data_IF_339818785386
#
_entry.id   IF_339818785386
#
_cell.length_a   1.000
_cell.length_b   1.000
_cell.length_c   1.000
_cell.angle_alpha   90.00
_cell.angle_beta   90.00
_cell.angle_gamma   90.00
#
_symmetry.space_group_name_H-M   'P 1'
#
loop_
_entity.id
_entity.type
_entity.pdbx_description
1 polymer ?
#
# COMPACT_ATOMS: atom_id res chain seq x y z
N UNK A 1 -25.88 -8.81 -12.07
CA UNK A 1 -25.57 -8.64 -13.53
C UNK A 1 -24.73 -10.09 -14.51
N UNK A 2 -26.24 -10.64 -14.13
CA UNK A 2 -26.75 -11.85 -14.72
C UNK A 2 -26.63 -11.80 -16.95
N UNK A 3 -25.37 -11.53 -16.89
CA UNK A 3 -25.09 -11.56 -18.50
C UNK A 3 -24.22 -12.21 -19.29
N UNK A 4 -23.20 -13.20 -18.31
CA UNK A 4 -22.13 -13.75 -19.68
C UNK A 4 -23.34 -14.96 -20.38
N UNK A 5 -24.12 -15.83 -18.73
CA UNK A 5 -24.27 -16.90 -19.62
C UNK A 5 -26.04 -16.44 -20.46
N UNK A 6 -26.29 -15.64 -20.84
CA UNK A 6 -27.22 -15.74 -21.71
C UNK A 6 -26.10 -15.17 -23.20
N UNK A 7 -25.19 -14.30 -23.21
CA UNK A 7 -24.51 -14.37 -24.76
C UNK A 7 -23.75 -15.82 -25.27
N UNK A 8 -23.26 -16.50 -24.21
CA UNK A 8 -22.56 -18.07 -24.55
C UNK A 8 -23.61 -18.75 -25.17
N UNK A 9 -24.91 -18.46 -24.78
CA UNK A 9 -25.66 -19.07 -25.86
C UNK A 9 -26.31 -18.65 -26.77
N UNK A 10 -26.31 -17.29 -26.86
CA UNK A 10 -26.66 -16.85 -28.45
C UNK A 10 -25.56 -16.97 -29.69
N UNK A 11 -23.94 -17.27 -29.12
CA UNK A 11 -22.82 -17.35 -30.23
C UNK A 11 -22.89 -18.93 -30.93
N UNK A 12 -24.06 -18.72 -32.12
CA UNK A 12 -24.01 -19.67 -32.98
C UNK A 12 -22.62 -20.38 -33.92
N UNK A 13 -21.47 -20.07 -33.39
CA UNK A 13 -20.37 -20.18 -33.94
C UNK A 13 -19.89 -21.45 -32.61
N UNK A 14 -20.01 -21.03 -31.64
CA UNK A 14 -19.60 -22.04 -30.54
C UNK A 14 -20.08 -23.22 -30.18
N UNK A 15 -21.65 -22.98 -30.96
CA UNK A 15 -22.47 -24.37 -30.40
C UNK A 15 -22.48 -25.43 -31.10
N UNK A 16 -21.52 -25.07 -32.25
CA UNK A 16 -21.20 -26.56 -32.89
C UNK A 16 -19.51 -26.82 -32.79
N UNK A 17 -19.22 -26.10 -31.96
CA UNK A 17 -17.54 -26.97 -31.33
C UNK A 17 -17.76 -27.91 -30.77
N UNK A 18 -16.49 -28.68 -30.67
CA UNK A 18 -16.52 -29.72 -29.64
C UNK A 18 -15.25 -29.45 -28.43
N UNK A 19 -15.16 -30.17 -27.35
CA UNK A 19 -14.32 -29.62 -26.31
C UNK A 19 -13.01 -29.12 -26.65
N UNK A 20 -12.60 -30.23 -27.35
CA UNK A 20 -10.78 -29.88 -28.57
C UNK A 20 -11.15 -28.32 -28.59
N UNK A 21 -12.03 -28.11 -29.81
CA UNK A 21 -12.10 -26.90 -30.93
C UNK A 21 -12.35 -25.61 -29.68
N UNK A 22 -13.25 -25.84 -28.55
CA UNK A 22 -13.69 -24.92 -27.36
C UNK A 22 -11.89 -24.30 -26.92
N UNK A 23 -11.83 -25.62 -26.34
CA UNK A 23 -10.38 -25.05 -25.47
C UNK A 23 -9.24 -24.38 -26.42
N UNK A 24 -9.17 -24.90 -27.54
CA UNK A 24 -8.00 -24.24 -28.20
C UNK A 24 -8.96 -22.61 -28.67
N UNK A 25 -9.78 -22.50 -29.31
CA UNK A 25 -10.73 -21.29 -29.52
C UNK A 25 -10.05 -20.15 -28.44
N UNK A 26 -10.95 -21.02 -27.18
CA UNK A 26 -10.62 -20.06 -25.67
C UNK A 26 -9.17 -19.70 -25.68
N UNK A 27 -8.21 -20.65 -25.58
CA UNK A 27 -6.67 -20.18 -25.57
C UNK A 27 -6.30 -19.43 -26.50
N UNK A 28 -6.53 -18.99 -27.70
CA UNK A 28 -6.35 -18.60 -28.73
C UNK A 28 -6.57 -17.07 -28.55
N UNK A 29 -8.18 -16.79 -28.11
CA UNK A 29 -8.54 -15.47 -27.53
C UNK A 29 -8.11 -14.97 -26.39
N UNK A 30 -7.77 -15.63 -25.34
CA UNK A 30 -7.20 -15.39 -24.37
C UNK A 30 -5.78 -14.91 -24.70
N UNK A 31 -4.78 -15.32 -25.28
CA UNK A 31 -3.89 -15.33 -25.62
C UNK A 31 -3.89 -13.79 -26.51
N UNK A 32 -4.77 -13.42 -27.56
CA UNK A 32 -5.06 -12.48 -28.31
C UNK A 32 -5.45 -10.92 -27.29
N UNK A 33 -5.73 -11.64 -26.35
CA UNK A 33 -6.49 -10.03 -25.22
C UNK A 33 -8.15 -10.54 -25.51
N UNK A 34 -8.69 -10.90 -26.18
CA UNK A 34 -10.10 -11.14 -26.22
C UNK A 34 -10.65 -12.03 -24.88
N UNK A 35 -10.44 -11.29 -23.80
CA UNK A 35 -11.13 -11.88 -22.15
C UNK A 35 -12.31 -12.43 -22.41
N UNK A 36 -13.50 -11.95 -22.72
CA UNK A 36 -14.84 -11.75 -23.04
C UNK A 36 -14.80 -13.27 -23.88
N UNK A 37 -14.52 -13.70 -25.41
CA UNK A 37 -14.34 -14.76 -25.83
C UNK A 37 -13.68 -15.66 -25.08
N UNK A 38 -12.75 -15.65 -24.72
CA UNK A 38 -11.89 -16.99 -23.56
C UNK A 38 -12.59 -17.12 -22.79
N UNK A 39 -13.19 -16.25 -22.38
CA UNK A 39 -14.17 -16.75 -21.05
C UNK A 39 -15.61 -17.20 -21.36
N UNK A 40 -16.43 -16.93 -22.93
CA UNK A 40 -17.20 -17.48 -23.04
C UNK A 40 -17.15 -19.30 -23.88
N UNK A 41 -16.02 -19.56 -24.67
CA UNK A 41 -15.65 -20.87 -24.83
C UNK A 41 -15.27 -21.82 -23.46
N UNK A 42 -13.99 -21.23 -22.39
CA UNK A 42 -14.33 -22.45 -21.44
C UNK A 42 -15.22 -22.26 -21.05
N UNK A 43 -16.56 -21.07 -20.60
CA UNK A 43 -17.38 -21.86 -19.95
C UNK A 43 -18.51 -22.18 -20.24
N UNK A 44 -18.23 -23.03 -21.81
CA UNK A 44 -19.42 -23.79 -22.83
C UNK A 44 -18.68 -24.91 -22.92
N UNK A 45 -17.15 -25.02 -22.84
CA UNK A 45 -16.77 -26.22 -22.45
C UNK A 45 -17.42 -27.08 -20.96
N UNK A 46 -16.86 -26.20 -19.81
CA UNK A 46 -17.29 -26.56 -18.55
C UNK A 46 -18.96 -27.00 -18.43
N UNK A 47 -20.01 -26.63 -19.70
CA UNK A 47 -21.38 -26.47 -19.20
C UNK A 47 -21.52 -27.87 -20.24
N UNK A 48 -21.25 -27.95 -21.30
CA UNK A 48 -21.36 -28.79 -22.72
C UNK A 48 -20.54 -30.36 -22.26
N UNK A 49 -19.26 -30.19 -22.06
CA UNK A 49 -18.40 -31.42 -21.62
C UNK A 49 -18.10 -31.25 -20.45
N UNK A 50 -18.82 -32.09 -19.33
CA UNK A 50 -18.23 -31.79 -18.14
C UNK A 50 -17.12 -33.54 -17.81
N UNK A 51 -17.27 -34.06 -18.60
CA UNK A 51 -16.21 -35.38 -18.57
C UNK A 51 -14.91 -35.00 -20.00
N UNK A 52 -14.97 -33.83 -20.47
CA UNK A 52 -13.54 -33.74 -21.24
C UNK A 52 -12.64 -33.63 -20.49
N UNK A 53 -11.50 -34.22 -21.12
CA UNK A 53 -9.88 -34.16 -20.27
C UNK A 53 -9.65 -32.51 -20.17
N UNK A 54 -10.13 -31.77 -20.67
CA UNK A 54 -9.51 -30.19 -20.65
C UNK A 54 -10.10 -29.36 -19.61
N UNK A 55 -11.37 -30.28 -18.69
CA UNK A 55 -12.50 -29.79 -17.85
C UNK A 55 -11.79 -28.66 -16.77
N UNK A 56 -10.78 -29.77 -15.68
CA UNK A 56 -10.05 -28.67 -14.95
C UNK A 56 -9.31 -27.21 -15.45
N UNK A 57 -8.46 -27.43 -16.47
CA UNK A 57 -8.00 -26.35 -17.08
C UNK A 57 -8.85 -25.09 -18.24
N UNK A 58 -10.00 -25.90 -18.44
CA UNK A 58 -10.97 -25.06 -18.70
C UNK A 58 -11.78 -24.17 -17.58
N UNK A 59 -11.65 -24.84 -16.30
CA UNK A 59 -12.59 -24.00 -15.16
C UNK A 59 -10.76 -22.86 -14.90
N UNK A 60 -9.85 -23.09 -14.71
CA UNK A 60 -8.57 -22.72 -14.40
C UNK A 60 -8.71 -21.18 -15.31
N UNK A 61 -8.39 -21.48 -16.61
CA UNK A 61 -8.50 -20.17 -17.75
C UNK A 61 -9.82 -19.49 -17.85
N UNK A 62 -10.96 -20.25 -17.47
CA UNK A 62 -12.29 -19.18 -17.43
C UNK A 62 -12.43 -18.11 -16.27
N UNK A 63 -11.70 -19.10 -15.19
CA UNK A 63 -11.29 -17.87 -14.29
C UNK A 63 -10.57 -16.75 -14.38
N UNK A 64 -9.81 -17.29 -14.93
CA UNK A 64 -8.43 -16.17 -15.52
C UNK A 64 -8.89 -14.96 -16.62
N UNK A 65 -9.86 -15.29 -17.24
CA UNK A 65 -10.66 -14.65 -17.94
C UNK A 65 -11.59 -13.46 -18.00
N UNK A 66 -12.00 -14.07 -16.63
CA UNK A 66 -13.47 -13.50 -16.07
C UNK A 66 -12.89 -12.31 -15.02
N UNK A 67 -11.61 -12.44 -14.43
CA UNK A 67 -10.27 -11.72 -13.53
C UNK A 67 -9.95 -10.64 -14.55
N UNK A 68 -9.84 -10.31 -15.98
CA UNK A 68 -9.53 -9.70 -16.78
C UNK A 68 -10.67 -9.10 -17.24
N UNK A 69 -11.63 -9.43 -17.03
CA UNK A 69 -13.13 -8.66 -17.16
C UNK A 69 -13.66 -8.49 -15.62
N UNK A 70 -13.21 -7.96 -14.39
CA UNK A 70 -13.52 -7.51 -12.89
C UNK A 70 -14.51 -8.66 -13.11
N UNK A 71 -15.41 -9.61 -13.23
CA UNK A 71 -16.03 -10.41 -13.04
C UNK A 71 -15.66 -11.44 -11.98
N UNK A 72 -15.89 -10.88 -10.62
CA UNK A 72 -14.78 -11.34 -9.44
C UNK A 72 -15.68 -12.51 -8.79
N UNK A 73 -17.16 -12.66 -8.87
CA UNK A 73 -17.99 -13.47 -8.72
C UNK A 73 -17.83 -14.79 -10.07
N UNK A 74 -17.49 -14.44 -11.40
CA UNK A 74 -17.53 -15.98 -12.04
C UNK A 74 -16.06 -16.35 -11.70
N UNK A 75 -14.96 -15.42 -11.59
CA UNK A 75 -14.12 -16.08 -11.47
C UNK A 75 -13.62 -16.69 -10.59
N UNK A 76 -14.33 -16.35 -9.28
CA UNK A 76 -14.26 -17.42 -7.92
C UNK A 76 -15.19 -18.32 -8.03
N UNK A 77 -16.57 -18.44 -8.80
CA UNK A 77 -16.70 -19.98 -9.54
C UNK A 77 -15.90 -20.64 -9.76
N UNK A 78 -15.15 -20.34 -10.83
CA UNK A 78 -14.38 -21.34 -11.72
C UNK A 78 -13.00 -21.86 -10.55
N UNK A 79 -12.50 -21.08 -9.91
CA UNK A 79 -11.27 -20.92 -9.18
C UNK A 79 -11.48 -22.04 -8.32
N UNK A 80 -12.67 -21.92 -7.55
CA UNK A 80 -13.27 -23.15 -6.37
C UNK A 80 -13.55 -24.58 -6.96
N UNK A 81 -13.60 -25.05 -8.39
CA UNK A 81 -13.86 -25.78 -8.44
C UNK A 81 -12.47 -26.84 -8.79
N UNK A 82 -10.93 -25.74 -8.85
CA UNK A 82 -9.72 -25.86 -9.08
C UNK A 82 -9.06 -26.17 -8.10
N UNK A 83 -9.26 -25.11 -7.49
CA UNK A 83 -8.25 -24.63 -6.04
C UNK A 83 -8.28 -25.54 -5.10
N UNK A 84 -7.26 -25.92 -4.40
CA UNK A 84 -6.44 -26.88 -3.71
C UNK A 84 -5.24 -26.05 -2.48
N UNK A 85 -5.64 -25.55 -1.74
CA UNK A 85 -4.63 -25.30 -0.68
C UNK A 85 -3.28 -26.28 -0.22
N UNK A 86 -3.76 -27.33 -0.13
CA UNK A 86 -2.96 -28.62 -0.18
C UNK A 86 -2.43 -29.26 -0.90
N UNK A 87 -2.38 -28.88 -2.71
CA UNK A 87 -2.06 -28.92 -3.76
C UNK A 87 -0.94 -28.52 -4.21
N UNK A 88 -0.20 -28.99 -5.34
CA UNK A 88 0.67 -28.18 -6.19
C UNK A 88 0.66 -27.97 -7.48
N UNK A 89 1.62 -26.80 -8.12
CA UNK A 89 1.26 -26.57 -9.28
C UNK A 89 -0.19 -25.60 -9.71
N UNK A 90 -0.81 -26.46 -10.64
CA UNK A 90 -1.99 -25.79 -11.01
C UNK A 90 -2.97 -25.13 -10.37
N UNK A 91 -3.55 -26.24 -9.25
CA UNK A 91 -4.28 -26.20 -7.92
C UNK A 91 -3.82 -25.51 -7.07
N UNK A 92 -2.82 -25.30 -6.90
CA UNK A 92 -1.86 -24.15 -6.02
C UNK A 92 -2.00 -22.74 -6.29
N UNK A 93 -1.96 -22.34 -7.45
CA UNK A 93 -2.28 -20.98 -8.34
C UNK A 93 -3.39 -20.82 -8.74
N UNK A 94 -4.04 -21.85 -8.56
CA UNK A 94 -5.97 -21.86 -8.49
C UNK A 94 -6.27 -21.21 -6.90
N UNK A 95 -5.88 -21.57 -5.96
CA UNK A 95 -6.02 -21.55 -4.60
C UNK A 95 -5.37 -19.81 -4.27
N UNK A 96 -4.39 -19.30 -4.50
CA UNK A 96 -4.18 -17.91 -4.83
C UNK A 96 -5.50 -16.89 -5.56
N UNK A 97 -5.11 -17.18 -6.98
CA UNK A 97 -6.58 -16.87 -7.75
C UNK A 97 -7.73 -17.01 -6.79
N UNK A 98 -8.36 -17.44 -6.40
CA UNK A 98 -9.45 -17.23 -5.74
C UNK A 98 -9.30 -16.95 -4.21
N UNK A 99 -8.56 -16.76 -3.59
CA UNK A 99 -8.15 -15.64 -2.72
C UNK A 99 -7.80 -14.60 -3.06
N UNK A 100 -7.10 -13.92 -4.22
CA UNK A 100 -7.51 -12.88 -5.09
C UNK A 100 -9.19 -12.39 -5.56
N UNK A 101 -9.83 -13.38 -6.21
CA UNK A 101 -11.35 -13.18 -6.04
C UNK A 101 -11.95 -12.69 -4.75
N UNK A 102 -11.60 -13.42 -3.39
CA UNK A 102 -12.29 -13.33 -2.10
C UNK A 102 -11.98 -11.86 -2.05
N UNK A 103 -10.58 -11.25 -2.30
CA UNK A 103 -10.09 -10.01 -1.55
C UNK A 103 -10.87 -8.44 -2.68
N UNK A 104 -11.19 -9.22 -3.77
CA UNK A 104 -11.50 -8.38 -4.66
C UNK A 104 -13.29 -7.72 -3.93
N UNK A 105 -13.48 -9.17 -3.59
CA UNK A 105 -15.41 -9.56 -3.27
C UNK A 105 -15.77 -8.96 -1.96
N UNK A 106 -13.98 -8.22 -1.51
CA UNK A 106 -14.48 -7.78 0.01
C UNK A 106 -14.65 -9.10 1.10
N UNK A 107 -14.12 -10.44 0.88
CA UNK A 107 -14.70 -11.10 1.70
C UNK A 107 -13.32 -11.87 2.33
N UNK A 108 -13.01 -10.54 2.90
CA UNK A 108 -11.04 -10.60 3.67
C UNK A 108 -10.91 -12.27 4.98
N UNK A 109 -12.36 -12.21 5.59
CA UNK A 109 -11.76 -13.53 6.04
C UNK A 109 -11.97 -14.32 6.02
N UNK A 110 -12.38 -15.08 4.52
CA UNK A 110 -12.42 -16.30 3.80
C UNK A 110 -10.47 -16.23 2.89
N UNK A 111 -10.52 -15.15 2.20
CA UNK A 111 -9.19 -14.87 1.96
C UNK A 111 -8.20 -15.04 2.68
N UNK A 112 -8.06 -14.83 3.74
CA UNK A 112 -7.10 -14.68 5.36
C UNK A 112 -7.12 -16.25 5.45
N UNK A 113 -8.13 -17.03 5.92
CA UNK A 113 -8.25 -18.24 5.96
C UNK A 113 -7.37 -19.02 5.28
N UNK A 114 -7.62 -18.50 3.93
CA UNK A 114 -7.17 -20.02 2.62
C UNK A 114 -5.84 -19.33 2.51
N UNK A 115 -5.12 -18.35 2.55
CA UNK A 115 -4.21 -17.51 2.67
C UNK A 115 -3.38 -18.38 4.07
N UNK A 116 -3.55 -17.91 5.21
CA UNK A 116 -3.10 -18.91 6.46
C UNK A 116 -2.72 -20.00 5.70
N UNK A 117 -3.79 -21.40 5.47
CA UNK A 117 -3.61 -22.69 5.03
C UNK A 117 -2.11 -22.56 4.54
N UNK A 118 -1.97 -21.80 2.98
CA UNK A 118 -0.58 -21.87 2.43
C UNK A 118 0.53 -21.38 3.17
N UNK A 119 0.26 -20.39 3.97
CA UNK A 119 1.17 -19.42 4.11
C UNK A 119 2.10 -20.51 5.29
N UNK A 120 1.24 -21.69 6.02
CA UNK A 120 1.36 -22.48 7.01
C UNK A 120 2.23 -23.57 6.67
N UNK A 121 2.18 -23.88 5.02
CA UNK A 121 2.70 -25.21 4.32
C UNK A 121 4.59 -25.02 4.42
N UNK A 122 4.85 -26.08 5.22
CA UNK A 122 6.58 -26.15 5.41
C UNK A 122 7.09 -27.21 4.08
N UNK A 123 6.12 -27.45 3.56
CA UNK A 123 6.68 -28.51 1.99
C UNK A 123 7.00 -27.66 0.68
N UNK A 124 6.37 -26.40 1.01
CA UNK A 124 6.30 -25.38 -0.50
C UNK A 124 7.36 -24.46 -0.15
N UNK A 125 8.21 -24.22 -1.51
CA UNK A 125 8.80 -23.19 -1.58
C UNK A 125 8.72 -21.97 -0.43
N UNK A 126 9.92 -21.32 -0.07
CA UNK A 126 9.79 -20.21 1.04
C UNK A 126 9.07 -18.80 0.04
N UNK A 127 9.11 -18.74 -0.87
CA UNK A 127 8.55 -17.79 -1.79
C UNK A 127 7.26 -17.70 -2.06
N UNK A 128 6.79 -18.43 -2.06
CA UNK A 128 4.95 -19.19 -2.36
C UNK A 128 4.48 -19.25 -1.00
N UNK A 129 5.11 -19.28 0.32
CA UNK A 129 5.11 -19.07 1.56
C UNK A 129 4.70 -17.60 2.16
N UNK A 130 5.71 -17.06 1.76
CA UNK A 130 5.92 -15.80 2.01
C UNK A 130 4.79 -14.80 0.95
N UNK A 131 4.61 -15.05 -0.34
CA UNK A 131 3.72 -14.42 -1.11
C UNK A 131 2.25 -14.49 -0.09
N UNK A 132 2.13 -15.86 0.10
CA UNK A 132 0.62 -16.06 0.91
C UNK A 132 0.56 -15.46 1.64
N UNK A 133 1.71 -15.34 2.80
CA UNK A 133 1.80 -14.55 4.12
C UNK A 133 1.37 -13.05 3.90
N UNK A 134 2.08 -12.29 2.68
CA UNK A 134 1.80 -10.76 2.70
C UNK A 134 0.67 -10.74 2.20
N UNK A 135 0.12 -11.66 0.80
CA UNK A 135 -1.28 -11.21 0.72
C UNK A 135 -2.41 -11.67 1.85
N UNK A 136 -2.20 -12.50 2.78
CA UNK A 136 -2.79 -12.12 4.08
C UNK A 136 -2.71 -11.05 5.10
N UNK A 137 -1.51 -10.45 4.89
CA UNK A 137 -1.36 -8.97 5.37
C UNK A 137 -2.23 -8.49 4.70
N UNK A 138 -2.09 -8.34 3.31
CA UNK A 138 -3.11 -6.85 2.46
C UNK A 138 -4.05 -6.78 3.34
N UNK A 139 -4.65 -7.98 3.34
CA UNK A 139 -6.14 -8.83 3.35
C UNK A 139 -6.35 -7.82 4.62
N UNK A 140 -5.93 -7.89 5.57
CA UNK A 140 -5.64 -7.69 7.02
C UNK A 140 -5.88 -6.19 7.42
N UNK A 141 -4.72 -5.63 6.69
CA UNK A 141 -5.05 -4.15 6.40
C UNK A 141 -6.23 -3.52 5.93
N UNK A 142 -6.60 -4.01 5.16
CA UNK A 142 -7.61 -3.64 3.81
C UNK A 142 -9.19 -3.82 4.70
N UNK A 143 -9.29 -5.03 5.37
CA UNK A 143 -10.45 -5.51 6.66
C UNK A 143 -10.50 -4.26 7.93
N UNK A 144 -9.48 -3.25 7.92
CA UNK A 144 -9.36 -2.48 8.65
C UNK A 144 -8.53 -3.28 10.22
N UNK A 145 -7.76 -3.89 10.44
CA UNK A 145 -7.52 -5.00 11.11
C UNK A 145 -5.51 -4.67 11.01
N UNK A 146 -5.40 -3.45 11.29
CA UNK A 146 -4.08 -2.64 11.07
C UNK A 146 -3.05 -3.49 11.95
N UNK A 147 -3.51 -3.81 13.14
CA UNK A 147 -1.92 -3.86 14.37
C UNK A 147 -1.88 -5.29 13.82
N UNK A 148 -2.83 -6.49 13.58
CA UNK A 148 -2.63 -7.66 12.66
C UNK A 148 -2.05 -7.75 11.60
N UNK A 149 -2.53 -6.74 11.17
CA UNK A 149 -1.59 -6.90 9.66
C UNK A 149 -0.49 -6.28 9.56
N UNK A 150 0.02 -5.55 10.17
CA UNK A 150 1.58 -5.03 10.51
C UNK A 150 2.21 -6.29 10.94
N UNK A 151 1.81 -6.88 12.00
CA UNK A 151 2.58 -8.33 12.79
C UNK A 151 3.32 -9.31 11.31
N UNK A 152 2.10 -9.52 10.79
CA UNK A 152 2.26 -10.15 9.68
C UNK A 152 2.86 -9.66 8.50
N UNK A 153 2.67 -8.82 8.23
CA UNK A 153 3.38 -7.81 7.31
C UNK A 153 5.13 -7.80 7.40
N UNK A 154 5.55 -7.54 9.02
CA UNK A 154 6.79 -7.47 9.49
C UNK A 154 7.66 -8.90 9.47
N UNK A 155 6.62 -10.00 9.61
CA UNK A 155 6.60 -11.53 9.79
C UNK A 155 7.85 -11.94 8.92
N UNK A 156 6.45 -11.49 7.72
CA UNK A 156 7.04 -11.89 5.76
C UNK A 156 8.37 -10.87 5.73
N UNK A 157 8.58 -10.00 6.06
CA UNK A 157 9.82 -9.31 5.66
C UNK A 157 10.98 -10.47 6.48
N UNK A 158 11.04 -10.42 7.73
CA UNK A 158 12.21 -11.36 8.29
C UNK A 158 12.36 -12.55 7.72
N UNK A 159 11.42 -13.08 7.41
CA UNK A 159 11.01 -14.40 6.89
C UNK A 159 11.67 -14.08 5.38
N UNK A 160 11.53 -13.23 4.72
CA UNK A 160 12.29 -13.13 3.52
C UNK A 160 13.91 -12.82 3.86
N UNK A 161 13.85 -11.67 4.32
CA UNK A 161 15.53 -11.57 4.83
C UNK A 161 16.41 -12.87 5.51
N UNK A 162 15.73 -13.73 6.03
CA UNK A 162 16.46 -15.09 6.51
C UNK A 162 16.63 -15.98 5.25
N UNK A 163 15.58 -16.58 4.35
CA UNK A 163 15.63 -16.63 3.54
C UNK A 163 16.39 -16.07 2.54
N UNK A 164 16.89 -14.86 2.29
CA UNK A 164 18.01 -14.11 1.33
C UNK A 164 19.13 -14.79 2.16
N UNK A 165 19.18 -14.57 3.12
CA UNK A 165 20.76 -14.84 3.81
C UNK A 165 21.28 -15.93 3.90
N UNK A 166 20.44 -17.42 3.64
CA UNK A 166 20.71 -18.70 3.17
C UNK A 166 20.84 -18.75 1.90
N UNK A 167 20.72 -17.77 1.20
CA UNK A 167 20.76 -17.84 -0.57
C UNK A 167 19.21 -18.63 -1.39
N UNK A 168 18.44 -18.86 -0.86
CA UNK A 168 17.07 -18.97 -1.10
C UNK A 168 16.31 -17.94 -1.91
N UNK A 169 15.68 -18.37 -3.10
CA UNK A 169 15.32 -17.59 -3.98
C UNK A 169 13.89 -16.60 -3.24
N UNK A 170 14.06 -15.24 -3.55
CA UNK A 170 13.11 -14.44 -2.81
C UNK A 170 12.61 -13.72 -4.07
N UNK A 171 11.82 -13.04 -4.49
CA UNK A 171 11.59 -12.32 -5.69
C UNK A 171 11.39 -10.99 -5.09
N UNK A 172 11.23 -9.60 -6.02
CA UNK A 172 11.25 -8.10 -5.21
C UNK A 172 9.77 -7.76 -5.34
N UNK A 173 8.74 -8.54 -5.72
CA UNK A 173 7.78 -8.36 -5.78
C UNK A 173 7.11 -8.56 -4.39
N UNK A 174 7.87 -9.33 -3.68
CA UNK A 174 6.73 -9.70 -2.72
C UNK A 174 7.19 -8.85 -0.82
N UNK A 175 8.61 -8.68 -1.25
CA UNK A 175 8.82 -7.82 -0.62
C UNK A 175 9.04 -6.37 -0.46
N UNK A 176 8.50 -5.61 -1.71
CA UNK A 176 8.20 -4.39 -2.00
C UNK A 176 6.70 -4.12 -1.42
N UNK A 177 5.83 -5.58 -1.70
CA UNK A 177 4.11 -5.44 -1.31
C UNK A 177 4.17 -4.93 0.13
N UNK A 178 5.29 -5.93 0.63
CA UNK A 178 4.80 -5.72 2.36
C UNK A 178 4.91 -4.20 2.69
N UNK A 179 6.88 -4.47 2.36
CA UNK A 179 7.06 -2.24 2.81
C UNK A 179 5.72 -1.38 2.27
N UNK A 180 5.15 -1.20 1.34
CA UNK A 180 4.12 -0.53 0.82
C UNK A 180 2.95 -0.83 1.52
N UNK A 181 2.22 -1.97 2.07
CA UNK A 181 1.49 -1.90 2.84
C UNK A 181 1.64 -1.60 4.25
N UNK A 182 2.79 -1.41 5.11
CA UNK A 182 3.34 -1.34 5.97
C UNK A 182 3.36 -0.14 6.11
N UNK A 183 3.78 1.24 5.21
CA UNK A 183 3.72 2.13 4.85
C UNK A 183 1.74 2.78 4.36
N UNK A 184 0.97 2.06 3.73
CA UNK A 184 -0.60 2.46 3.89
C UNK A 184 -0.87 2.20 5.46
N UNK A 185 -0.48 1.18 6.22
CA UNK A 185 -0.49 1.30 8.23
C UNK A 185 -0.77 2.69 8.74
N UNK A 186 0.76 3.13 8.56
CA UNK A 186 1.04 4.38 8.68
C UNK A 186 0.32 5.43 8.22
N UNK A 187 0.20 5.43 6.92
CA UNK A 187 -0.74 6.69 6.36
C UNK A 187 -1.78 6.61 7.01
N UNK A 188 -2.45 5.07 7.45
CA UNK A 188 -3.93 5.11 7.67
C UNK A 188 -4.31 5.69 9.00
N UNK A 189 -3.45 5.63 9.87
CA UNK A 189 -3.28 5.75 11.28
C UNK A 189 -3.12 7.56 11.17
N UNK A 190 -2.24 8.63 10.30
CA UNK A 190 -2.23 9.67 9.48
C UNK A 190 -3.06 9.95 10.00
N UNK A 191 -3.76 9.48 8.61
CA UNK A 191 -5.25 9.95 8.45
C UNK A 191 -6.77 10.06 9.65
N UNK A 192 -6.48 9.14 10.28
CA UNK A 192 -7.08 8.75 11.42
C UNK A 192 -7.31 10.07 12.06
N UNK A 193 -6.28 10.66 12.75
CA UNK A 193 -5.47 11.59 13.12
C UNK A 193 -6.04 13.22 13.23
N UNK A 194 -7.30 13.39 13.53
CA UNK A 194 -7.85 14.64 13.29
C UNK A 194 -7.33 15.99 14.39
N UNK A 195 -7.50 17.21 13.98
CA UNK A 195 -7.66 18.86 14.79
C UNK A 195 -8.51 18.87 15.07
N UNK A 196 -8.38 18.91 16.87
CA UNK A 196 -9.76 19.13 17.78
C UNK A 196 -9.68 21.32 17.52
N UNK A 197 -10.97 21.50 16.72
CA UNK A 197 -11.35 22.48 16.95
C UNK A 197 -11.26 23.39 17.89
N UNK A 198 -11.48 23.08 19.49
CA UNK A 198 -11.36 23.59 20.11
C UNK A 198 -9.76 23.31 21.02
N UNK A 199 -8.96 22.90 20.35
CA UNK A 199 -7.47 22.69 21.18
C UNK A 199 -7.00 24.09 21.31
N UNK A 200 -6.51 24.16 22.40
CA UNK A 200 -5.42 25.02 22.69
C UNK A 200 -3.58 25.16 21.45
N UNK A 201 -3.30 26.06 21.64
CA UNK A 201 -1.91 26.00 20.47
C UNK A 201 -0.93 24.76 20.99
N UNK A 202 -0.90 24.79 22.24
CA UNK A 202 -0.22 23.41 22.76
C UNK A 202 -0.67 22.14 22.15
N UNK A 203 -1.75 22.01 22.09
CA UNK A 203 -2.32 20.93 21.89
C UNK A 203 -2.31 20.36 20.11
N UNK A 204 -2.79 21.50 19.69
CA UNK A 204 -2.06 21.38 17.71
C UNK A 204 -1.00 21.22 17.87
N UNK A 205 0.19 21.98 18.57
CA UNK A 205 1.38 21.29 18.25
C UNK A 205 1.85 20.08 18.52
N UNK A 206 1.50 19.23 19.27
CA UNK A 206 1.13 17.84 20.16
C UNK A 206 0.79 16.98 18.82
N UNK A 207 -0.45 17.33 18.29
CA UNK A 207 -1.40 16.57 17.32
C UNK A 207 -0.53 16.67 16.01
N UNK A 208 0.00 17.77 15.60
CA UNK A 208 1.44 17.93 14.47
C UNK A 208 2.44 17.04 14.63
N UNK A 209 2.75 17.05 15.69
CA UNK A 209 3.87 16.23 16.09
C UNK A 209 4.08 15.25 15.83
N UNK A 210 2.93 14.21 16.47
CA UNK A 210 2.19 12.99 16.52
C UNK A 210 2.10 12.52 14.75
N UNK A 211 1.38 13.60 13.96
CA UNK A 211 1.18 13.28 12.01
C UNK A 211 2.09 13.34 11.89
N UNK A 212 3.28 14.23 12.30
CA UNK A 212 4.62 13.97 11.69
C UNK A 212 5.32 13.02 11.55
N UNK A 213 5.25 12.45 12.95
CA UNK A 213 5.78 11.02 13.11
C UNK A 213 5.36 9.79 12.26
N UNK A 214 4.52 9.58 12.54
CA UNK A 214 3.71 8.71 11.50
C UNK A 214 3.47 8.93 9.91
N UNK A 215 3.53 10.28 9.58
CA UNK A 215 3.83 10.86 8.00
C UNK A 215 5.52 10.11 7.69
N UNK A 216 6.54 10.41 8.77
CA UNK A 216 7.48 9.67 8.39
C UNK A 216 7.80 8.24 8.44
N UNK A 217 7.10 7.91 9.18
CA UNK A 217 6.73 5.95 9.67
C UNK A 217 6.74 5.73 8.33
N UNK A 218 5.52 6.23 7.56
CA UNK A 218 5.26 5.85 6.29
C UNK A 218 5.84 6.10 5.10
N UNK A 219 6.44 7.20 5.25
CA UNK A 219 7.32 7.43 3.95
C UNK A 219 8.81 6.52 4.35
N UNK A 220 9.32 6.56 5.54
CA UNK A 220 10.65 5.09 5.60
C UNK A 220 9.88 4.10 4.89
N UNK A 221 9.31 3.91 5.17
CA UNK A 221 8.40 1.92 4.32
C UNK A 221 8.15 2.51 3.05
N UNK A 222 7.33 3.23 2.86
CA UNK A 222 7.64 3.40 1.38
C UNK A 222 9.01 3.18 0.34
N UNK A 223 10.06 4.11 0.74
CA UNK A 223 11.16 4.71 0.45
C UNK A 223 12.03 2.71 -0.07
N UNK A 224 11.57 2.05 1.40
CA UNK A 224 12.25 0.56 1.36
C UNK A 224 11.63 0.11 0.23
N UNK A 225 10.13 0.05 0.21
CA UNK A 225 9.38 -0.41 -1.06
C UNK A 225 10.30 -0.39 -2.40
N UNK A 226 10.63 1.14 -2.88
CA UNK A 226 11.52 1.70 -3.56
C UNK A 226 12.41 0.76 -3.65
N UNK A 227 13.33 0.80 -2.45
CA UNK A 227 14.57 0.27 -2.48
C UNK A 227 14.52 -1.15 -2.50
N UNK A 228 13.66 -2.11 -2.50
CA UNK A 228 13.64 -3.37 -2.97
C UNK A 228 14.14 -3.13 -4.85
N UNK A 229 13.50 -2.45 -5.34
CA UNK A 229 13.85 -2.52 -6.86
C UNK A 229 12.47 -3.16 -7.60
N UNK A 230 11.13 -3.21 -7.34
CA UNK A 230 10.06 -3.70 -7.98
C UNK A 230 9.46 -2.29 -8.54
N UNK A 231 9.52 -2.70 -10.12
CA UNK A 231 9.01 -1.34 -10.77
C UNK A 231 7.41 -1.02 -10.82
N UNK A 232 6.73 -1.56 -10.17
CA UNK A 232 5.36 -1.49 -9.95
C UNK A 232 5.11 -1.24 -8.12
N UNK A 233 5.95 -1.67 -7.49
CA UNK A 233 5.66 -0.69 -5.75
C UNK A 233 6.33 0.01 -6.22
N UNK A 234 7.74 0.16 -6.33
CA UNK A 234 8.52 1.48 -6.30
C UNK A 234 7.70 2.62 -6.90
N UNK A 235 6.85 2.50 -8.19
CA UNK A 235 6.41 3.48 -8.92
C UNK A 235 4.52 3.95 -7.72
N UNK A 236 4.04 2.93 -7.04
CA UNK A 236 3.38 3.02 -6.38
C UNK A 236 4.10 4.10 -5.06
N UNK A 237 5.03 3.22 -4.10
CA UNK A 237 5.26 3.91 -3.37
C UNK A 237 5.67 5.65 -3.57
N UNK A 238 6.15 5.44 -4.81
CA UNK A 238 6.75 7.09 -5.21
C UNK A 238 5.10 8.02 -5.19
N UNK A 239 3.93 7.25 -5.82
CA UNK A 239 2.85 8.00 -5.76
C UNK A 239 2.48 8.47 -4.45
N UNK A 240 2.43 7.18 -3.49
CA UNK A 240 1.97 7.36 -2.08
C UNK A 240 2.93 8.82 -1.64
N UNK A 241 4.36 8.69 -1.14
CA UNK A 241 4.73 9.68 -0.76
C UNK A 241 4.52 11.09 -1.68
N UNK A 242 4.59 11.29 -2.63
CA UNK A 242 3.77 12.59 -3.34
C UNK A 242 2.39 13.16 -2.32
N UNK A 243 1.47 12.05 -2.39
CA UNK A 243 0.50 11.99 -1.53
C UNK A 243 0.30 12.35 -0.43
N UNK A 244 1.02 12.08 0.40
CA UNK A 244 1.47 12.32 1.92
C UNK A 244 1.88 13.82 2.37
N UNK A 245 2.22 14.35 1.37
CA UNK A 245 3.03 15.88 1.64
C UNK A 245 1.35 16.46 0.80
N UNK A 246 0.95 16.05 -0.14
CA UNK A 246 -0.14 16.89 -0.79
C UNK A 246 -1.49 16.52 0.37
N UNK A 247 -1.73 15.68 0.89
CA UNK A 247 -2.68 15.51 2.10
C UNK A 247 -1.68 16.27 3.19
N UNK A 248 -1.02 16.15 3.51
CA UNK A 248 -0.40 17.10 4.72
C UNK A 248 -0.41 18.68 4.80
N UNK A 249 -0.17 18.98 3.46
CA UNK A 249 -0.57 20.05 3.07
C UNK A 249 -2.15 20.91 3.18
N UNK A 250 -2.90 20.24 2.36
CA UNK A 250 -4.68 20.24 2.93
C UNK A 250 -4.60 20.64 4.13
N UNK A 251 -4.64 19.64 4.47
CA UNK A 251 -5.00 19.14 6.44
C UNK A 251 -4.37 20.56 7.68
N UNK A 252 -3.02 21.03 7.11
CA UNK A 252 -2.50 22.17 7.32
C UNK A 252 -3.45 23.20 7.38
N UNK A 253 -3.83 23.43 5.95
CA UNK A 253 -4.68 24.63 5.51
C UNK A 253 -5.55 24.65 6.25
N UNK A 254 -6.03 23.56 6.20
CA UNK A 254 -7.90 23.03 7.12
C UNK A 254 -7.59 23.10 8.46
N UNK A 255 -6.14 23.52 9.41
CA UNK A 255 -6.34 23.37 10.57
C UNK A 255 -7.04 24.44 11.15
N UNK A 256 -7.62 23.99 12.50
CA UNK A 256 -7.84 25.54 13.55
C UNK A 256 -7.24 26.16 13.68
N UNK A 257 -7.61 27.57 13.85
CA UNK A 257 -6.79 28.63 14.83
C UNK A 257 -7.05 28.41 16.25
N UNK A 258 -5.68 28.19 16.81
CA UNK A 258 -5.75 28.48 18.40
C UNK A 258 -6.81 29.65 19.13
N UNK A 259 -7.72 28.53 19.83
CA UNK A 259 -8.76 29.88 20.33
C UNK A 259 -8.29 31.03 20.83
N UNK A 260 -6.92 31.31 21.61
CA UNK A 260 -6.24 32.21 22.33
C UNK A 260 -6.35 33.38 21.69
N UNK A 261 -6.24 33.17 20.15
CA UNK A 261 -5.75 34.23 19.16
C UNK A 261 -6.86 34.96 18.91
N UNK A 262 -7.27 35.93 18.87
CA UNK A 262 -8.04 37.38 18.20
C UNK A 262 -7.95 37.18 16.96
N UNK A 263 -9.32 38.12 16.32
CA UNK A 263 -9.30 37.67 14.91
C UNK A 263 -8.28 38.32 13.34
N UNK A 264 -7.37 39.21 14.20
CA UNK A 264 -6.19 39.98 13.51
C UNK A 264 -4.98 39.01 14.06
N UNK A 265 -4.83 38.46 14.80
CA UNK A 265 -3.54 37.61 15.51
C UNK A 265 -4.08 36.39 14.64
N UNK A 266 -5.47 35.39 14.72
CA UNK A 266 -5.50 34.88 13.46
C UNK A 266 -5.62 34.36 12.22
N UNK A 267 -5.34 35.76 10.98
CA UNK A 267 -5.12 35.93 9.95
C UNK A 267 -3.32 35.73 9.71
N UNK A 268 -3.00 36.77 10.95
CA UNK A 268 -1.38 36.53 10.97
C UNK A 268 -0.79 35.25 10.76
N UNK A 269 -1.49 34.01 11.81
CA UNK A 269 -1.49 33.13 12.00
C UNK A 269 -1.41 31.71 11.10
N UNK A 270 -2.73 32.21 10.21
CA UNK A 270 -2.96 31.54 9.25
C UNK A 270 -2.07 32.37 8.01
N UNK A 271 -1.55 32.99 7.61
CA UNK A 271 -0.50 33.67 6.00
C UNK A 271 0.54 33.15 6.81
N UNK A 272 1.07 33.13 7.92
CA UNK A 272 2.30 32.23 8.53
C UNK A 272 2.44 30.42 8.63
N UNK A 273 1.25 30.09 8.97
CA UNK A 273 1.09 28.33 8.43
C UNK A 273 0.96 28.32 7.09
N UNK A 274 0.96 29.26 6.00
CA UNK A 274 0.11 28.57 4.55
C UNK A 274 1.85 29.22 4.07
N UNK A 275 3.16 30.07 4.70
CA UNK A 275 3.91 30.52 4.20
C UNK A 275 5.23 29.16 4.63
N UNK A 276 4.80 28.95 6.11
CA UNK A 276 5.55 27.31 6.37
C UNK A 276 5.52 26.62 5.13
N UNK A 277 4.06 25.95 5.18
CA UNK A 277 3.71 24.86 4.44
C UNK A 277 3.76 24.36 3.03
N UNK A 278 4.14 25.39 2.35
CA UNK A 278 4.29 25.86 0.46
C UNK A 278 5.46 24.96 0.55
N UNK A 279 6.58 25.17 1.29
CA UNK A 279 7.42 23.59 1.37
C UNK A 279 6.57 22.26 0.58
N UNK A 280 5.65 22.23 1.37
CA UNK A 280 5.03 20.65 0.90
C UNK A 280 4.88 20.41 -0.56
N UNK A 281 4.31 21.42 -0.93
CA UNK A 281 3.78 21.55 -2.26
C UNK A 281 4.97 21.26 -2.96
N UNK A 282 6.17 21.73 -2.50
CA UNK A 282 7.23 21.85 -3.75
C UNK A 282 7.66 20.52 -3.47
N UNK A 283 7.89 20.03 -2.34
CA UNK A 283 8.49 18.68 -1.94
C UNK A 283 7.53 17.51 -3.14
N UNK A 284 5.74 17.42 -3.10
CA UNK A 284 5.25 16.60 -3.67
C UNK A 284 5.71 16.62 -5.13
N UNK A 285 5.01 17.92 -5.79
CA UNK A 285 5.98 18.17 -6.99
C UNK A 285 7.16 17.36 -7.92
N UNK A 286 8.24 17.67 -6.64
CA UNK A 286 9.61 16.56 -7.32
C UNK A 286 9.45 15.34 -7.07
N UNK A 287 8.87 14.82 -6.30
CA UNK A 287 8.38 13.64 -5.59
C UNK A 287 7.20 12.82 -6.91
N UNK A 288 6.32 13.43 -7.53
CA UNK A 288 5.68 13.11 -8.37
C UNK A 288 6.31 12.67 -9.81
N UNK A 289 7.45 14.31 -10.13
CA UNK A 289 8.31 14.36 -11.16
C UNK A 289 9.28 13.01 -11.00
N UNK A 290 9.72 12.97 -10.03
CA UNK A 290 11.00 11.40 -10.00
C UNK A 290 10.37 10.29 -10.57
N UNK A 291 9.04 10.11 -9.80
CA UNK A 291 8.27 9.01 -10.25
C UNK A 291 8.07 8.36 -11.57
N UNK A 292 7.24 10.02 -11.85
CA UNK A 292 6.22 9.93 -13.63
C UNK A 292 7.84 9.85 -14.44
N UNK A 293 9.50 10.38 -14.03
CA UNK A 293 10.35 10.12 -14.35
C UNK A 293 10.82 8.27 -15.12
N UNK A 294 11.05 8.15 -13.48
CA UNK A 294 11.32 6.80 -13.38
C UNK A 294 10.26 5.52 -13.59
N UNK A 295 9.15 6.11 -13.78
CA UNK A 295 7.90 4.90 -14.44
C UNK A 295 7.96 4.87 -16.27
N UNK A 296 8.64 6.34 -16.60
CA UNK A 296 9.29 6.29 -17.96
C UNK A 296 10.50 5.29 -18.66
N UNK A 297 11.01 5.71 -17.45
CA UNK A 297 12.57 5.24 -17.75
C UNK A 297 12.95 3.78 -17.82
N UNK A 298 12.05 2.96 -16.95
CA UNK A 298 11.25 1.58 -16.70
C UNK A 298 11.22 0.63 -17.64
N UNK A 299 10.10 1.47 -18.22
CA UNK A 299 8.78 1.46 -18.97
C UNK A 299 7.69 0.79 -18.45
N UNK A 300 7.54 1.35 -17.34
CA UNK A 300 6.24 0.95 -16.51
C UNK A 300 4.55 1.82 -16.69
N UNK A 301 3.50 1.51 -17.01
CA UNK A 301 2.62 1.96 -17.11
C UNK A 301 2.01 1.35 -15.65
N UNK A 302 0.59 2.28 -15.58
CA UNK A 302 -0.29 1.58 -14.21
C UNK A 302 -0.95 2.88 -13.76
N UNK A 303 -2.20 2.61 -12.68
CA UNK A 303 -2.76 3.32 -12.22
C UNK A 303 -2.34 4.35 -11.49
N UNK A 304 -0.81 3.99 -10.77
CA UNK A 304 -0.16 4.92 -9.73
C UNK A 304 0.42 6.01 -10.89
N UNK A 305 0.42 5.22 -11.61
CA UNK A 305 1.54 6.91 -12.62
C UNK A 305 0.64 7.58 -13.22
N UNK A 306 -0.29 7.39 -13.48
CA UNK A 306 -1.79 8.00 -14.02
C UNK A 306 -1.74 8.77 -12.74
N UNK A 307 -1.96 8.85 -12.21
CA UNK A 307 -2.23 9.19 -10.44
C UNK A 307 -1.45 10.00 -10.20
N UNK A 308 -0.26 9.91 -10.46
CA UNK A 308 1.29 10.74 -10.25
C UNK A 308 0.72 11.79 -10.99
N UNK A 309 0.81 11.58 -12.52
CA UNK A 309 0.63 12.52 -13.60
C UNK A 309 -0.36 13.76 -13.10
N UNK A 310 -1.23 13.06 -13.04
CA UNK A 310 -2.69 13.88 -12.58
C UNK A 310 -2.12 14.94 -11.41
N UNK A 311 -1.96 14.40 -10.16
CA UNK A 311 -1.59 14.99 -9.15
C UNK A 311 -0.37 16.15 -9.43
N UNK A 312 0.75 15.97 -10.24
CA UNK A 312 1.41 16.66 -10.33
C UNK A 312 0.79 17.91 -10.91
N UNK A 313 0.40 17.96 -11.80
CA UNK A 313 -0.35 18.92 -12.58
C UNK A 313 -1.05 19.78 -11.66
N UNK A 314 -1.97 19.06 -10.76
CA UNK A 314 -2.40 20.06 -9.47
C UNK A 314 -1.76 20.67 -8.66
N UNK A 315 -0.73 20.17 -8.30
CA UNK A 315 0.15 21.00 -7.15
C UNK A 315 0.92 21.63 -7.89
N UNK A 316 1.10 21.76 -9.28
CA UNK A 316 1.90 22.95 -10.12
C UNK A 316 0.85 23.86 -10.41
N UNK A 317 -0.40 24.36 -10.48
CA UNK A 317 -1.36 24.67 -10.69
C UNK A 317 -1.82 25.45 -8.89
N UNK A 318 -1.23 24.53 -8.35
CA UNK A 318 -1.50 25.32 -7.14
C UNK A 318 -0.65 26.19 -6.19
N UNK A 319 0.75 25.44 -6.23
CA UNK A 319 1.75 26.68 -6.55
C UNK A 319 1.98 27.42 -6.67
N UNK A 320 1.40 27.92 -8.32
CA UNK A 320 1.26 28.97 -8.93
C UNK A 320 0.22 29.63 -8.18
N UNK A 321 -1.01 29.27 -8.53
CA UNK A 321 -1.59 30.22 -7.30
C UNK A 321 -1.67 31.09 -5.90
N UNK A 322 -1.05 29.84 -5.35
CA UNK A 322 -0.37 30.26 -4.15
C UNK A 322 0.79 31.22 -3.74
N UNK A 323 1.46 31.59 -5.05
CA UNK A 323 2.79 32.55 -5.76
C UNK A 323 2.02 33.77 -5.31
N UNK A 324 0.50 34.15 -6.16
CA UNK A 324 0.03 35.48 -6.33
C UNK A 324 -0.41 36.02 -4.80
N UNK A 325 -0.41 34.80 -3.67
CA UNK A 325 -0.62 35.89 -2.42
C UNK A 325 0.35 36.34 -2.22
N UNK A 326 0.05 38.28 -1.68
CA UNK A 326 1.90 38.50 -1.49
C UNK A 326 1.78 38.35 0.31
N UNK A 327 3.50 38.04 0.33
CA UNK A 327 3.98 37.72 1.18
C UNK A 327 4.10 38.56 2.55
N UNK A 328 3.64 38.66 3.62
CA UNK A 328 3.53 39.45 5.24
C UNK A 328 4.61 40.31 4.63
N UNK A 329 4.93 41.60 5.04
CA UNK A 329 6.31 41.86 5.19
C UNK A 329 7.36 42.00 6.30
N UNK A 330 8.18 41.21 6.36
CA UNK A 330 9.26 40.81 6.97
C UNK A 330 9.08 41.20 8.10
N UNK A 331 8.78 40.20 9.25
CA UNK A 331 9.53 41.03 10.55
C UNK A 331 10.49 41.80 10.67
N UNK A 332 10.31 42.65 10.96
CA UNK A 332 11.50 43.49 11.84
C UNK A 332 12.66 42.34 12.67
N UNK A 333 14.01 42.39 12.01
CA UNK A 333 14.56 41.37 12.93
C UNK A 333 14.32 42.09 14.08
N UNK A 334 14.57 40.79 14.81
CA UNK A 334 14.20 40.89 16.07
C UNK A 334 14.82 42.14 17.13
N UNK A 335 15.00 42.33 17.95
CA UNK A 335 15.52 43.45 19.09
C UNK A 335 16.85 43.09 19.02
N UNK A 336 18.11 43.47 18.62
CA UNK A 336 19.43 43.36 19.13
C UNK A 336 19.29 43.30 20.63
N UNK A 337 19.48 42.13 21.31
CA UNK A 337 19.43 42.46 23.00
C UNK A 337 21.33 42.92 22.94
N UNK A 338 21.10 44.00 23.37
CA UNK A 338 22.77 44.20 23.52
C UNK A 338 23.03 43.40 24.51
N UNK A 339 24.23 42.69 24.45
CA UNK A 339 24.91 41.32 24.93
C UNK A 339 25.80 42.17 26.44
N UNK A 340 25.15 42.41 27.63
CA UNK A 340 25.76 42.90 28.57
C UNK A 340 27.42 42.67 28.68
N UNK A 341 28.22 43.52 28.64
CA UNK A 341 29.64 43.32 28.93
C UNK A 341 30.09 42.28 30.03
N UNK A 342 30.96 41.47 29.61
CA UNK A 342 31.05 39.57 29.99
C UNK A 342 31.80 40.40 31.69
N UNK A 343 30.81 40.42 32.88
CA UNK A 343 31.47 40.27 34.26
C UNK A 343 32.27 39.55 33.91
N UNK A 344 33.44 39.35 34.78
CA UNK A 344 34.20 38.21 35.00
C UNK A 344 34.47 37.64 36.38
N UNK A 345 33.53 36.46 36.48
CA UNK A 345 33.88 35.65 37.63
C UNK A 345 33.21 34.00 36.78
N UNK A 346 34.77 33.51 36.75
CA UNK A 346 34.90 32.20 36.70
C UNK A 346 33.91 31.44 37.87
N UNK A 347 32.84 30.29 37.80
CA UNK A 347 32.36 29.66 38.12
C UNK A 347 32.89 28.47 37.46
N UNK A 348 33.60 27.80 38.32
CA UNK A 348 34.29 26.01 38.31
C UNK A 348 32.61 25.32 38.24
N UNK A 349 32.08 25.19 37.35
CA UNK A 349 31.06 23.88 37.28
C UNK A 349 31.45 22.77 37.37
N UNK A 350 31.16 22.21 38.48
CA UNK A 350 30.99 21.08 39.23
C UNK A 350 30.83 19.97 38.17
N UNK A 351 30.79 18.94 37.33
CA UNK A 351 30.36 18.03 36.66
C UNK A 351 29.21 16.90 37.59
N UNK A 352 27.60 16.74 37.57
CA UNK A 352 27.37 16.01 38.11
C UNK A 352 27.94 14.24 37.76
N UNK A 353 28.09 13.89 38.83
CA UNK A 353 28.01 11.98 38.76
C UNK A 353 27.25 11.37 37.81
N UNK A 354 27.54 10.54 37.32
CA UNK A 354 26.80 10.01 36.00
C UNK A 354 25.91 8.78 37.33
N UNK A 355 24.48 8.64 36.90
CA UNK A 355 24.00 7.62 37.44
C UNK A 355 24.08 6.08 37.18
N UNK A 356 24.13 5.24 37.98
CA UNK A 356 24.65 3.89 37.34
C UNK A 356 23.17 3.32 36.58
N UNK A 357 23.65 2.32 35.29
CA UNK A 357 22.70 1.90 34.52
C UNK A 357 22.00 0.81 35.55
N UNK A 358 20.72 0.55 35.75
CA UNK A 358 20.05 -0.68 36.38
C UNK A 358 20.28 -1.68 35.30
N UNK A 359 21.13 -2.85 35.80
CA UNK A 359 21.10 -3.97 35.83
C UNK A 359 19.77 -4.67 35.50
N UNK A 360 18.82 -5.65 34.52
CA UNK A 360 17.88 -6.56 34.77
C UNK A 360 18.45 -8.04 35.78
N UNK A 361 17.27 -7.87 35.86
CA UNK A 361 17.48 -9.20 37.12
C UNK A 361 17.53 -10.40 35.94
N UNK A 362 18.52 -11.21 36.47
CA UNK A 362 19.14 -12.72 36.57
C UNK A 362 18.07 -13.61 36.49
N UNK A 363 17.72 -14.57 35.45
CA UNK A 363 16.85 -15.07 35.42
C UNK A 363 17.56 -16.56 36.66
N UNK A 364 16.89 -16.90 37.95
CA UNK A 364 17.26 -18.37 38.74
C UNK A 364 16.83 -19.49 37.77
N UNK A 365 17.59 -20.50 37.82
CA UNK A 365 16.95 -21.99 37.08
C UNK A 365 16.09 -22.36 38.65
N UNK A 366 15.17 -23.09 38.08
CA UNK A 366 13.78 -24.24 38.81
C UNK A 366 14.77 -24.99 39.21
N UNK A 367 14.97 -25.71 39.77
CA UNK A 367 15.23 -27.02 40.52
C UNK A 367 14.02 -27.77 40.14
N UNK A 368 14.16 -29.10 39.62
CA UNK A 368 13.03 -30.00 39.71
C UNK A 368 11.95 -30.57 40.59
N UNK A 369 11.19 -31.06 39.94
CA UNK A 369 9.99 -32.10 40.94
C UNK A 369 9.36 -32.90 39.73
#
# INVERSE_FOLDING_TARGET
MEMPAQEVRGDLSLARMNDEELFAAGSSAFAAGDARRAAACFERLVIVFPESPHLRQAHFNAGLALERLEDWDGARRHFIEVADASGTGDVLDAAFHHAETLYHLERYPEAITLLGKIAARTDLPVGRRLEAQVQMGVCQVDSGDLDTGEKTLRSALAGAQAASGRGDPVDDYTPAQAQFFLGEIYRLHCEAVTFDPEAKADQLSQTLEYKAELLLSAQGHYLRAIKVGNGYWATAAGERIGNLYEVLHKQMMESPIPKELNAEEGEVYRQEVRRRIRILLTKAIGVYESTVATAERIGTAGPFVERARASLERMKQLLLAEADVPDLPDDPPPPQTQTPPPSGRKRTVSRPAATPRATPPVAVPGTGG
#
